data_IF_799668566612
#
_entry.id   IF_799668566612
#
_cell.length_a   1.000
_cell.length_b   1.000
_cell.length_c   1.000
_cell.angle_alpha   90.00
_cell.angle_beta   90.00
_cell.angle_gamma   90.00
#
_symmetry.space_group_name_H-M   'P 1'
#
loop_
_entity.id
_entity.type
_entity.pdbx_description
1 polymer ?
#
# COMPACT_ATOMS: atom_id res chain seq x y z
N UNK A 1 -10.67 20.18 21.21
CA UNK A 1 -9.00 20.60 20.24
C UNK A 1 -8.77 19.71 19.03
N UNK A 2 -9.11 19.58 17.95
CA UNK A 2 -9.14 18.83 17.03
C UNK A 2 -7.29 19.17 16.81
N UNK A 3 -6.46 17.87 16.90
CA UNK A 3 -5.79 17.80 16.48
C UNK A 3 -5.02 17.46 14.93
N UNK A 4 -5.12 19.28 14.50
CA UNK A 4 -4.69 18.96 12.74
C UNK A 4 -3.47 18.19 12.98
N UNK A 5 -3.24 16.74 12.70
CA UNK A 5 -2.18 15.67 12.62
C UNK A 5 -2.00 16.09 10.84
N UNK A 6 -0.76 16.55 10.31
CA UNK A 6 -0.39 16.61 9.17
C UNK A 6 -0.69 15.29 8.52
N UNK A 7 -1.80 16.02 7.16
CA UNK A 7 -2.40 14.41 5.90
C UNK A 7 -1.35 13.29 5.97
N UNK A 8 -0.15 13.67 6.03
CA UNK A 8 1.31 13.22 5.72
C UNK A 8 1.86 12.40 7.25
N UNK A 9 1.56 12.52 7.89
CA UNK A 9 1.90 11.44 9.20
C UNK A 9 1.64 10.06 9.15
N UNK A 10 2.58 9.19 8.97
CA UNK A 10 2.35 7.50 9.41
C UNK A 10 2.15 7.31 10.91
N UNK A 11 1.24 7.14 11.46
CA UNK A 11 1.29 6.26 12.80
C UNK A 11 1.87 4.90 12.56
N UNK A 12 1.95 4.47 13.74
CA UNK A 12 2.61 2.86 14.01
C UNK A 12 1.10 1.84 13.36
N UNK A 13 0.11 2.17 13.57
CA UNK A 13 -1.21 1.59 12.72
C UNK A 13 -1.45 1.78 11.95
N UNK A 14 -1.28 2.76 11.03
CA UNK A 14 -0.86 2.79 9.61
C UNK A 14 0.29 1.62 9.17
N UNK A 15 1.47 2.15 9.82
CA UNK A 15 2.58 1.04 9.39
C UNK A 15 2.04 -0.41 9.50
N UNK A 16 1.35 -0.66 10.11
CA UNK A 16 0.81 -2.07 10.35
C UNK A 16 -0.34 -2.77 9.07
N UNK A 17 -1.02 -1.60 8.79
CA UNK A 17 -1.98 -1.80 7.89
C UNK A 17 -1.13 -1.95 6.81
N UNK A 18 -0.07 -0.90 6.44
CA UNK A 18 0.94 -1.15 4.95
C UNK A 18 1.31 -2.27 4.84
N UNK A 19 2.02 -2.32 5.89
CA UNK A 19 2.53 -4.23 6.38
C UNK A 19 1.54 -5.65 5.93
N UNK A 20 0.53 -5.53 6.48
CA UNK A 20 -0.08 -6.26 6.24
C UNK A 20 -0.65 -6.30 4.61
N UNK A 21 -0.83 -5.35 4.04
CA UNK A 21 -1.72 -5.25 2.46
C UNK A 21 -0.32 -5.67 1.64
N UNK A 22 0.68 -4.81 2.13
CA UNK A 22 2.50 -5.26 1.74
C UNK A 22 2.59 -6.97 1.38
N UNK A 23 2.43 -7.67 2.76
CA UNK A 23 2.59 -9.18 3.02
C UNK A 23 1.50 -9.71 1.91
N UNK A 24 0.55 -9.71 2.18
CA UNK A 24 -0.25 -10.30 1.31
C UNK A 24 -0.22 -9.96 -0.12
N UNK A 25 0.33 -8.94 -0.70
CA UNK A 25 0.58 -9.20 -1.81
C UNK A 25 1.55 -9.80 -2.62
N UNK A 26 2.64 -9.33 -1.63
CA UNK A 26 4.11 -10.56 -1.43
C UNK A 26 3.47 -11.92 -2.09
N UNK A 27 3.02 -12.25 -0.76
CA UNK A 27 2.61 -13.96 -1.17
C UNK A 27 1.89 -14.42 -2.21
N UNK A 28 1.04 -13.32 -2.81
CA UNK A 28 -0.05 -13.97 -3.70
C UNK A 28 0.79 -13.28 -5.04
N UNK A 29 2.05 -12.69 -5.24
CA UNK A 29 3.05 -12.82 -6.33
C UNK A 29 4.37 -13.93 -5.88
N UNK A 30 4.56 -14.36 -5.25
CA UNK A 30 5.90 -15.24 -4.55
C UNK A 30 7.04 -13.45 -4.47
N UNK A 31 6.79 -12.72 -4.00
CA UNK A 31 7.89 -11.57 -4.17
C UNK A 31 8.68 -11.97 -2.31
N UNK A 32 9.96 -11.80 -3.35
CA UNK A 32 10.88 -12.21 -1.71
C UNK A 32 10.97 -10.87 -1.04
N UNK A 33 11.09 -10.50 0.32
CA UNK A 33 11.48 -9.52 0.98
C UNK A 33 12.75 -8.86 0.39
N UNK A 34 12.57 -7.43 0.24
CA UNK A 34 13.76 -6.71 -0.55
C UNK A 34 14.03 -6.92 -2.30
N UNK A 35 13.10 -7.96 -2.71
CA UNK A 35 13.23 -7.85 -4.13
C UNK A 35 12.72 -6.91 -4.79
N UNK A 36 13.81 -6.36 -6.13
CA UNK A 36 12.91 -5.23 -6.96
C UNK A 36 11.48 -5.46 -7.14
N UNK A 37 10.68 -6.53 -7.47
CA UNK A 37 9.21 -6.98 -7.30
C UNK A 37 8.64 -6.46 -6.16
N UNK A 38 9.12 -7.08 -4.57
CA UNK A 38 8.64 -6.10 -3.47
C UNK A 38 8.35 -5.12 -3.57
N UNK A 39 9.62 -4.09 -3.87
CA UNK A 39 9.67 -2.62 -3.53
C UNK A 39 8.91 -2.07 -4.61
N UNK A 40 8.48 -2.95 -6.06
CA UNK A 40 7.78 -2.43 -7.38
C UNK A 40 6.66 -2.23 -6.62
N UNK A 41 6.27 -3.20 -5.78
CA UNK A 41 4.76 -3.20 -4.46
C UNK A 41 4.20 -2.17 -3.28
N UNK A 42 5.65 -1.96 -2.69
CA UNK A 42 6.04 -0.91 -1.67
C UNK A 42 5.15 0.09 -1.78
N UNK A 43 6.41 0.82 -3.16
CA UNK A 43 6.18 2.35 -3.62
C UNK A 43 4.41 2.96 -4.21
N UNK A 44 3.83 1.52 -4.86
CA UNK A 44 2.73 2.76 -5.17
C UNK A 44 1.60 2.41 -4.08
N UNK A 45 1.75 1.77 -3.01
CA UNK A 45 0.52 1.44 -1.50
C UNK A 45 1.25 2.54 -0.85
N UNK A 46 2.92 2.83 -0.52
CA UNK A 46 3.06 4.28 0.23
C UNK A 46 2.04 5.62 -0.69
N UNK A 47 2.12 5.51 -1.94
CA UNK A 47 2.16 6.60 -2.86
C UNK A 47 0.30 6.37 -2.78
N UNK A 48 -0.58 5.52 -2.51
CA UNK A 48 -1.69 5.55 -1.83
C UNK A 48 -2.16 5.80 -1.31
N UNK A 49 -1.48 5.98 0.18
CA UNK A 49 -1.72 5.95 1.08
C UNK A 49 -1.58 7.59 1.54
N UNK A 50 -0.76 7.84 1.12
CA UNK A 50 -0.14 9.66 0.86
C UNK A 50 -1.68 9.72 0.24
N UNK A 51 -1.87 9.68 -0.59
CA UNK A 51 -2.86 10.18 -1.50
C UNK A 51 -4.20 9.66 -0.49
N UNK A 52 -4.35 9.96 0.17
CA UNK A 52 -5.53 9.40 1.69
C UNK A 52 -6.25 8.45 1.57
N UNK A 53 -5.83 7.26 0.86
CA UNK A 53 -6.11 5.43 1.19
C UNK A 53 -5.81 5.14 2.33
N UNK A 54 -6.54 5.30 3.53
CA UNK A 54 -6.24 5.08 4.96
C UNK A 54 -6.00 3.32 5.31
N UNK A 55 -7.22 2.61 4.36
CA UNK A 55 -8.00 1.71 5.25
C UNK A 55 -7.31 0.43 4.51
N UNK A 56 -7.03 -0.57 4.85
CA UNK A 56 -6.81 -2.18 4.33
C UNK A 56 -7.39 -2.19 2.79
N UNK A 57 -8.67 -2.38 2.89
CA UNK A 57 -9.63 -2.63 2.20
C UNK A 57 -8.92 -1.49 1.03
N UNK A 58 -9.47 -0.02 1.22
CA UNK A 58 -8.81 1.08 -0.30
C UNK A 58 -7.96 0.63 -0.75
N UNK A 59 -6.65 0.53 0.10
CA UNK A 59 -5.37 0.03 -0.35
C UNK A 59 -5.50 -1.67 -1.57
N UNK A 60 -5.64 -2.27 -0.65
CA UNK A 60 -5.90 -3.62 -1.85
C UNK A 60 -6.93 -3.35 -3.27
N UNK A 61 -8.05 -2.93 -2.87
CA UNK A 61 -8.75 -2.42 -4.31
C UNK A 61 -8.08 -1.64 -5.08
N UNK A 62 -7.33 -0.44 -4.42
CA UNK A 62 -6.53 0.52 -5.48
C UNK A 62 -5.22 -0.05 -6.43
N UNK A 63 -4.66 -1.11 -5.76
CA UNK A 63 -3.82 -1.97 -6.26
C UNK A 63 -4.20 -3.07 -6.81
N UNK A 64 -5.25 -3.35 -6.92
CA UNK A 64 -6.09 -4.76 -7.53
C UNK A 64 -6.36 -3.57 -8.93
N UNK A 65 -7.06 -2.25 -8.62
CA UNK A 65 -7.70 -1.72 -9.81
C UNK A 65 -6.13 -1.39 -10.49
N UNK A 66 -5.61 -0.78 -9.80
CA UNK A 66 -3.55 -0.46 -10.99
C UNK A 66 -3.23 -1.50 -11.73
N UNK A 67 -3.13 -2.81 -11.10
CA UNK A 67 -2.76 -4.12 -11.67
C UNK A 67 -3.98 -4.46 -12.71
N UNK A 68 -4.92 -4.44 -12.33
CA UNK A 68 -6.05 -4.28 -13.62
C UNK A 68 -5.61 -3.65 -15.10
N UNK A 69 -5.31 -2.80 -14.52
CA UNK A 69 -4.58 -1.68 -15.53
C UNK A 69 -3.56 -2.30 -16.27
N UNK A 70 -2.96 -2.48 -15.64
CA UNK A 70 -1.21 -2.65 -15.99
C UNK A 70 -1.30 -4.32 -16.86
N UNK A 71 -2.15 -4.95 -16.36
CA UNK A 71 -2.08 -6.39 -17.32
C UNK A 71 -2.94 -6.06 -18.53
N UNK A 72 -3.93 -5.33 -18.63
CA UNK A 72 -3.99 -5.08 -20.10
C UNK A 72 -3.83 -4.03 -21.14
N UNK A 73 -2.74 -3.65 -20.51
CA UNK A 73 -1.99 -2.53 -21.83
C UNK A 73 -0.46 -3.50 -22.21
#
# INVERSE_FOLDING_TARGET
>A
MQRYLPLKAFYPEDLDVLKRVFDLLCHERGCQPGSPDAEATALPLVNMFEGGRRTEKELLDAVRTTQAYRRAS
#
